data_IF_896562369668
#
_entry.id   IF_896562369668
#
_cell.length_a   1.000
_cell.length_b   1.000
_cell.length_c   1.000
_cell.angle_alpha   90.00
_cell.angle_beta   90.00
_cell.angle_gamma   90.00
#
_symmetry.space_group_name_H-M   'P 1'
#
loop_
_entity.id
_entity.type
_entity.pdbx_description
1 polymer ?
#
# COMPACT_ATOMS: atom_id res chain seq x y z
N UNK A 1 17.06 16.07 11.91
CA UNK A 1 17.63 14.62 12.29
C UNK A 1 16.56 14.15 13.01
N UNK A 2 16.32 14.07 14.39
CA UNK A 2 15.27 13.25 15.12
C UNK A 2 13.82 13.29 14.65
N UNK A 3 13.32 14.55 13.73
CA UNK A 3 11.95 14.54 13.55
C UNK A 3 11.78 13.63 11.82
N UNK A 4 12.68 13.27 11.15
CA UNK A 4 13.15 12.48 10.01
C UNK A 4 13.28 10.91 10.28
N UNK A 5 13.91 10.54 11.58
CA UNK A 5 14.22 9.58 12.22
C UNK A 5 12.78 9.05 12.87
N UNK A 6 11.88 9.81 13.16
CA UNK A 6 10.18 9.11 13.78
C UNK A 6 9.43 9.39 12.67
N UNK A 7 9.28 10.17 11.37
CA UNK A 7 8.74 9.99 10.54
C UNK A 7 9.23 8.54 9.95
N UNK A 8 10.42 8.32 9.41
CA UNK A 8 10.64 6.98 9.57
C UNK A 8 10.03 5.88 10.18
N UNK A 9 10.34 6.26 11.55
CA UNK A 9 10.02 4.99 12.45
C UNK A 9 8.33 4.45 12.32
N UNK A 10 7.33 5.80 11.82
CA UNK A 10 6.18 6.04 12.07
C UNK A 10 5.73 5.21 10.99
N UNK A 11 6.51 5.27 9.60
CA UNK A 11 6.21 4.49 8.47
C UNK A 11 6.25 3.17 9.02
N UNK A 12 7.76 2.56 8.99
CA UNK A 12 7.78 1.41 9.33
C UNK A 12 6.66 0.86 10.62
N UNK A 13 6.21 1.66 11.25
CA UNK A 13 5.34 1.26 12.14
C UNK A 13 3.86 0.91 11.31
N UNK A 14 3.93 1.49 10.72
CA UNK A 14 2.32 1.51 9.93
C UNK A 14 2.24 0.70 9.14
N UNK A 15 3.56 -0.23 8.30
CA UNK A 15 4.21 -0.78 7.43
C UNK A 15 3.49 -2.52 8.21
N UNK A 16 3.83 -2.45 9.41
CA UNK A 16 3.57 -3.78 10.32
C UNK A 16 2.16 -3.60 10.12
N UNK A 17 1.60 -2.65 10.74
CA UNK A 17 0.19 -2.68 10.96
C UNK A 17 -0.85 -2.91 9.57
N UNK A 18 -0.35 -2.68 9.04
CA UNK A 18 -1.05 -2.80 7.61
C UNK A 18 -0.63 -3.85 6.99
N UNK A 19 0.29 -4.98 7.18
CA UNK A 19 0.57 -6.20 6.54
C UNK A 19 -0.33 -6.78 7.67
N UNK A 20 -0.50 -6.74 8.64
CA UNK A 20 -0.87 -7.20 10.06
C UNK A 20 -2.48 -7.53 9.51
N UNK A 21 -3.43 -6.04 8.93
CA UNK A 21 -4.70 -6.08 8.42
C UNK A 21 -5.00 -6.28 7.43
N UNK A 22 -4.13 -6.06 6.52
CA UNK A 22 -4.26 -7.39 5.26
C UNK A 22 -3.92 -8.31 5.37
N UNK A 23 -3.35 -9.04 5.89
CA UNK A 23 -3.60 -10.84 6.83
C UNK A 23 -4.67 -10.41 7.29
N UNK A 24 -5.50 -9.91 8.14
CA UNK A 24 -6.10 -10.38 8.87
C UNK A 24 -7.64 -10.22 7.96
N UNK A 25 -7.58 -9.16 7.10
CA UNK A 25 -9.08 -9.31 5.91
C UNK A 25 -8.81 -10.42 4.57
N UNK A 26 -7.73 -10.79 4.34
CA UNK A 26 -7.51 -11.85 3.33
C UNK A 26 -8.01 -13.88 4.55
N UNK A 27 -7.54 -13.48 5.56
CA UNK A 27 -7.98 -14.69 6.31
C UNK A 27 -9.79 -15.00 6.39
N UNK A 28 -10.12 -13.36 6.58
CA UNK A 28 -11.49 -13.60 6.96
C UNK A 28 -12.33 -13.46 5.14
N UNK A 29 -11.83 -12.80 4.50
CA UNK A 29 -12.40 -13.26 3.21
C UNK A 29 -11.83 -14.46 1.91
N UNK A 30 -10.89 -15.43 2.55
CA UNK A 30 -10.55 -16.53 1.51
C UNK A 30 -10.29 -17.66 2.43
N UNK A 31 -10.60 -17.84 4.11
CA UNK A 31 -10.14 -19.05 5.00
C UNK A 31 -9.23 -19.28 4.91
N UNK A 32 -8.36 -18.82 4.26
CA UNK A 32 -7.05 -18.90 4.65
C UNK A 32 -6.47 -19.49 6.08
N UNK A 33 -5.84 -20.30 6.54
CA UNK A 33 -5.31 -20.46 8.19
C UNK A 33 -4.14 -19.83 8.41
N UNK A 34 -3.33 -19.56 7.16
CA UNK A 34 -1.46 -19.01 7.33
C UNK A 34 -1.68 -17.83 6.80
N UNK A 35 -0.63 -17.32 7.63
CA UNK A 35 -0.16 -16.07 6.75
C UNK A 35 0.23 -15.87 5.79
N UNK A 36 -0.03 -15.30 4.87
CA UNK A 36 0.53 -15.85 3.30
C UNK A 36 1.94 -14.54 3.23
N UNK A 37 3.48 -14.61 4.24
CA UNK A 37 4.35 -13.83 3.63
C UNK A 37 4.80 -13.50 2.15
N UNK A 38 4.27 -14.27 1.45
CA UNK A 38 4.70 -13.63 -0.07
C UNK A 38 3.65 -12.58 -0.36
N UNK A 39 2.50 -12.16 0.48
CA UNK A 39 1.47 -11.64 -0.24
C UNK A 39 1.63 -10.27 0.85
N UNK A 40 2.18 -9.85 1.94
CA UNK A 40 2.67 -9.13 2.58
C UNK A 40 3.89 -8.38 2.22
N UNK A 41 4.83 -9.16 1.39
CA UNK A 41 6.03 -8.47 1.19
C UNK A 41 5.34 -8.08 0.03
N UNK A 42 4.82 -8.59 -1.64
CA UNK A 42 4.72 -8.12 -2.29
C UNK A 42 3.56 -6.76 -2.04
N UNK A 43 3.02 -6.63 -1.06
CA UNK A 43 2.31 -5.09 -0.69
C UNK A 43 3.05 -4.61 -0.25
N UNK A 44 4.01 -5.06 0.79
CA UNK A 44 5.24 -3.83 1.07
C UNK A 44 6.15 -3.30 -0.21
N UNK A 45 6.66 -4.26 -0.95
CA UNK A 45 7.40 -3.83 -2.39
C UNK A 45 6.42 -2.86 -3.40
N UNK A 46 5.11 -2.80 -3.51
CA UNK A 46 4.60 -1.51 -4.34
C UNK A 46 3.99 -0.71 -3.44
N UNK A 47 4.03 -0.87 -2.06
CA UNK A 47 4.28 0.61 -1.27
C UNK A 47 5.26 1.35 -1.50
N UNK A 48 6.57 1.23 -1.66
CA UNK A 48 7.59 1.65 -1.20
C UNK A 48 8.28 1.65 -2.93
N UNK A 49 7.75 1.48 -3.59
CA UNK A 49 7.97 1.65 -5.15
C UNK A 49 7.10 3.13 -5.08
N UNK A 50 5.88 3.28 -5.00
CA UNK A 50 4.58 4.16 -4.91
C UNK A 50 5.46 5.11 -4.32
N UNK A 51 6.10 5.24 -2.67
CA UNK A 51 6.23 6.31 -1.94
C UNK A 51 7.92 6.89 -2.54
N UNK A 52 8.27 5.92 -2.75
CA UNK A 52 9.99 5.97 -3.42
C UNK A 52 10.18 7.57 -5.08
N UNK A 53 8.95 7.12 -5.72
CA UNK A 53 8.37 7.74 -6.96
C UNK A 53 7.96 9.20 -6.73
N UNK A 54 6.74 9.07 -5.64
CA UNK A 54 5.91 9.78 -5.33
C UNK A 54 6.87 11.60 -4.28
N UNK A 55 7.50 10.50 -3.75
CA UNK A 55 8.13 11.43 -2.60
C UNK A 55 9.65 12.26 -3.56
N UNK A 56 9.76 11.60 -4.50
CA UNK A 56 10.31 12.52 -6.13
C UNK A 56 9.62 13.15 -7.08
N UNK A 57 8.23 13.41 -6.79
CA UNK A 57 7.35 14.09 -7.42
C UNK A 57 7.14 13.23 -9.11
N UNK A 58 7.58 12.13 -9.22
CA UNK A 58 7.38 11.18 -10.42
C UNK A 58 5.60 11.05 -10.40
N UNK A 59 4.79 11.88 -10.80
CA UNK A 59 3.73 11.11 -10.48
C UNK A 59 3.51 10.13 -11.47
N UNK A 60 3.97 10.17 -12.70
CA UNK A 60 3.90 9.12 -13.98
C UNK A 60 3.87 7.34 -13.18
N UNK A 61 4.55 7.13 -11.79
CA UNK A 61 4.63 6.00 -11.32
C UNK A 61 3.41 5.54 -10.68
N UNK A 62 1.80 6.28 -10.88
CA UNK A 62 1.00 5.48 -10.62
C UNK A 62 0.22 5.51 -11.49
N UNK A 63 0.55 6.13 -12.51
CA UNK A 63 -0.02 5.11 -14.17
C UNK A 63 0.78 3.96 -14.67
N UNK A 64 2.12 3.99 -14.28
CA UNK A 64 2.80 2.85 -14.27
C UNK A 64 2.52 1.47 -13.69
N UNK A 65 2.02 1.86 -12.02
CA UNK A 65 1.85 0.85 -11.06
C UNK A 65 0.17 0.36 -11.62
N UNK A 66 -1.06 1.22 -11.89
CA UNK A 66 -1.83 1.17 -12.64
C UNK A 66 -1.85 0.28 -13.87
N UNK A 67 -1.41 0.41 -15.04
CA UNK A 67 -1.00 -0.25 -16.14
C UNK A 67 -0.34 -1.67 -15.76
N UNK A 68 0.68 -1.70 -14.87
CA UNK A 68 0.88 -2.98 -14.48
C UNK A 68 -0.37 -3.61 -13.76
N UNK A 69 -1.05 -3.52 -12.53
CA UNK A 69 -1.78 -4.24 -12.22
C UNK A 69 -3.14 -4.55 -13.02
N UNK A 70 -3.59 -3.83 -14.13
CA UNK A 70 -3.94 -4.27 -14.98
C UNK A 70 -3.85 -5.40 -15.81
N UNK A 71 -2.49 -5.31 -16.40
CA UNK A 71 -1.95 -5.87 -17.25
C UNK A 71 -1.68 -7.46 -16.45
N UNK A 72 -1.19 -7.45 -15.36
CA UNK A 72 -1.35 -9.03 -14.47
C UNK A 72 -2.92 -9.19 -14.20
N UNK A 73 -3.68 -8.93 -14.28
CA UNK A 73 -5.35 -9.19 -14.15
C UNK A 73 -5.73 -9.69 -15.28
N UNK A 74 -5.42 -8.88 -16.22
CA UNK A 74 -6.19 -9.58 -17.48
C UNK A 74 -5.78 -10.78 -18.32
N UNK A 75 -4.29 -11.07 -17.51
CA UNK A 75 -3.88 -12.65 -17.91
C UNK A 75 -4.49 -13.82 -16.72
N UNK A 76 -5.16 -13.14 -15.56
CA UNK A 76 -5.80 -13.83 -14.52
C UNK A 76 -6.99 -14.49 -15.26
N UNK A 77 -8.27 -13.25 -15.77
CA UNK A 77 -9.29 -13.63 -15.48
C UNK A 77 -9.33 -14.20 -17.15
N UNK A 78 -8.70 -14.77 -18.22
CA UNK A 78 -8.57 -15.10 -19.01
C UNK A 78 -8.31 -17.50 -18.90
N UNK A 79 -7.81 -16.95 -17.35
CA UNK A 79 -7.54 -18.36 -16.94
C UNK A 79 -8.72 -19.47 -16.35
N UNK A 80 -9.55 -18.41 -15.58
CA UNK A 80 -10.44 -18.94 -14.48
C UNK A 80 -11.81 -18.56 -14.87
N UNK A 81 -12.71 -19.62 -15.48
CA UNK A 81 -14.30 -19.14 -15.57
C UNK A 81 -14.75 -19.21 -14.23
N UNK A 82 -15.62 -18.50 -13.99
CA UNK A 82 -17.07 -18.19 -13.08
C UNK A 82 -16.99 -17.93 -11.50
N UNK A 83 -15.98 -17.70 -11.06
CA UNK A 83 -16.03 -17.18 -9.59
C UNK A 83 -15.91 -15.73 -9.12
N UNK A 84 -15.11 -14.92 -10.59
CA UNK A 84 -14.72 -13.80 -10.51
C UNK A 84 -14.97 -12.57 -9.62
N UNK A 85 -16.08 -12.59 -9.08
CA UNK A 85 -16.43 -10.93 -8.92
C UNK A 85 -16.25 -11.18 -7.43
N UNK A 86 -16.30 -11.67 -6.30
CA UNK A 86 -16.19 -11.25 -5.06
C UNK A 86 -14.18 -11.53 -4.75
N UNK A 87 -13.31 -12.29 -5.81
CA UNK A 87 -11.81 -11.71 -5.99
C UNK A 87 -11.87 -10.65 -6.57
N UNK A 88 -12.71 -10.47 -7.33
CA UNK A 88 -11.89 -9.08 -8.67
C UNK A 88 -12.39 -7.79 -6.84
N UNK A 89 -13.22 -7.61 -6.07
CA UNK A 89 -13.53 -6.53 -5.44
C UNK A 89 -12.84 -6.30 -4.44
N UNK A 90 -12.26 -7.41 -3.87
CA UNK A 90 -11.35 -7.07 -2.72
C UNK A 90 -9.56 -7.12 -3.35
N UNK A 91 -9.18 -7.59 -4.72
CA UNK A 91 -8.41 -6.99 -4.76
C UNK A 91 -7.91 -5.93 -5.23
N UNK A 92 -9.55 -4.92 -5.80
CA UNK A 92 -9.69 -3.71 -6.51
C UNK A 92 -9.49 -2.67 -4.80
N UNK A 93 -10.21 -2.87 -3.80
CA UNK A 93 -10.57 -2.33 -2.37
C UNK A 93 -8.93 -2.33 -1.74
N UNK A 94 -7.82 -3.40 -1.95
CA UNK A 94 -6.73 -3.66 -1.34
C UNK A 94 -5.98 -2.57 -2.49
N UNK A 95 -5.61 -2.95 -3.54
CA UNK A 95 -5.10 -2.17 -4.27
C UNK A 95 -5.14 -0.75 -4.32
N UNK A 96 -6.42 0.09 -3.91
CA UNK A 96 -6.84 1.96 -3.99
C UNK A 96 -6.49 1.54 -2.18
N UNK A 97 -6.55 1.14 -1.62
CA UNK A 97 -5.95 1.16 -0.06
C UNK A 97 -4.62 1.30 -0.03
N UNK A 98 -3.76 0.50 -0.82
CA UNK A 98 -2.15 0.62 -0.90
C UNK A 98 -1.92 2.07 -1.72
N UNK A 99 -2.40 2.37 -2.44
CA UNK A 99 -1.96 3.72 -3.17
C UNK A 99 -2.73 4.96 -2.02
N UNK A 100 -3.66 4.49 -1.54
CA UNK A 100 -4.18 5.82 -1.08
C UNK A 100 -3.31 5.98 0.23
N UNK A 101 -2.87 4.75 0.58
CA UNK A 101 -1.73 4.65 1.59
C UNK A 101 -0.47 5.52 1.35
N UNK A 102 0.44 5.08 0.35
CA UNK A 102 1.23 5.33 -0.28
C UNK A 102 1.39 6.98 -0.52
N UNK A 103 0.36 7.51 -1.25
CA UNK A 103 -0.07 9.13 -0.87
C UNK A 103 -0.27 9.56 0.06
N UNK A 104 -0.36 9.15 1.16
CA UNK A 104 -0.33 9.85 2.35
C UNK A 104 0.79 9.67 2.93
N UNK A 105 1.47 8.91 2.48
CA UNK A 105 3.43 8.35 3.46
C UNK A 105 3.52 9.86 2.49
N UNK A 106 3.76 10.03 1.66
CA UNK A 106 4.10 11.24 0.39
C UNK A 106 3.88 12.14 1.19
N UNK A 107 2.64 12.86 1.89
CA UNK A 107 1.94 13.94 1.78
C UNK A 107 2.94 13.85 3.34
N UNK A 108 2.74 13.20 4.46
CA UNK A 108 3.13 13.20 5.55
C UNK A 108 4.50 13.58 4.96
N UNK A 109 5.74 13.32 4.30
CA UNK A 109 7.12 13.49 3.90
C UNK A 109 7.12 14.38 3.94
N UNK A 110 6.32 15.14 2.69
CA UNK A 110 6.59 16.63 1.85
C UNK A 110 6.31 17.32 3.20
N UNK A 111 5.24 17.58 4.11
CA UNK A 111 5.00 18.38 5.29
C UNK A 111 5.43 18.22 6.79
N UNK A 112 6.32 17.51 6.58
CA UNK A 112 6.85 17.07 7.91
C UNK A 112 7.41 18.54 8.94
N UNK A 113 7.89 19.07 8.06
CA UNK A 113 7.95 20.90 8.60
C UNK A 113 7.22 21.60 9.34
N UNK A 114 5.30 21.50 8.95
CA UNK A 114 4.31 22.58 8.96
C UNK A 114 4.12 21.37 9.76
N UNK A 115 4.24 19.92 10.33
CA UNK A 115 3.83 18.71 11.34
C UNK A 115 4.14 18.78 12.66
N UNK A 116 5.79 19.33 12.35
CA UNK A 116 6.43 19.97 13.43
C UNK A 116 6.15 20.88 14.45
N UNK A 117 5.68 22.36 13.57
CA UNK A 117 5.01 23.25 14.27
C UNK A 117 4.44 23.12 14.74
N UNK A 118 3.13 22.10 14.51
CA UNK A 118 1.44 21.88 15.08
C UNK A 118 1.67 21.30 16.55
N UNK A 119 3.05 20.21 16.13
CA UNK A 119 3.16 18.90 17.49
C UNK A 119 3.80 19.56 18.65
N UNK A 120 4.83 20.71 18.05
CA UNK A 120 5.69 21.92 19.07
C UNK A 120 4.65 22.74 19.82
N UNK A 121 3.46 23.00 19.07
CA UNK A 121 2.15 24.21 19.90
C UNK A 121 1.12 23.37 20.95
N UNK A 122 1.05 21.90 20.71
CA UNK A 122 0.19 20.95 21.27
C UNK A 122 1.16 20.52 22.79
#
# INVERSE_FOLDING_TARGET
MLSVLFVIAAVLTSEIVLGFLFSAIAQIFYQKTKIDFKSVAKGFIERMFLLLFLFNDLAPALTFFSALKLATRLKHDESTGSDSNKFNDYYLVGNLLSVSVALFYTYILNHTQKIETILSLL
#
